data_IF_392025654318
#
_entry.id   IF_392025654318
#
_cell.length_a   1.000
_cell.length_b   1.000
_cell.length_c   1.000
_cell.angle_alpha   90.00
_cell.angle_beta   90.00
_cell.angle_gamma   90.00
#
_symmetry.space_group_name_H-M   'P 1'
#
loop_
_entity.id
_entity.type
_entity.pdbx_description
1 polymer ?
#
# COMPACT_ATOMS: atom_id res chain seq x y z
N UNK A 1 -30.61 31.60 26.58
CA UNK A 1 -29.67 31.16 26.51
C UNK A 1 -29.30 29.52 25.33
N UNK A 2 -28.46 29.37 24.90
CA UNK A 2 -28.29 28.82 23.70
C UNK A 2 -29.11 29.22 22.50
N UNK A 3 -28.33 30.12 21.87
CA UNK A 3 -28.56 30.19 20.18
C UNK A 3 -27.58 29.37 19.42
N UNK A 4 -27.61 28.14 19.30
CA UNK A 4 -27.19 27.47 18.74
C UNK A 4 -28.40 26.62 17.73
N UNK A 5 -28.93 27.34 16.85
CA UNK A 5 -29.73 26.89 15.77
C UNK A 5 -29.28 26.19 14.79
N UNK A 6 -29.04 25.31 14.97
CA UNK A 6 -28.75 24.23 14.12
C UNK A 6 -28.01 23.52 12.71
N UNK A 7 -27.22 22.41 12.69
CA UNK A 7 -26.43 22.49 11.78
C UNK A 7 -27.08 22.58 10.18
N UNK A 8 -28.46 22.18 10.12
CA UNK A 8 -29.65 22.81 8.74
C UNK A 8 -29.78 23.81 8.60
N UNK A 9 -29.41 25.13 9.60
CA UNK A 9 -29.69 26.31 9.01
C UNK A 9 -28.35 26.97 7.84
N UNK A 10 -27.19 26.40 8.59
CA UNK A 10 -26.10 26.37 7.62
C UNK A 10 -25.82 26.02 5.76
N UNK A 11 -26.95 25.17 6.28
CA UNK A 11 -27.21 23.85 4.75
C UNK A 11 -28.12 24.95 4.24
N UNK A 12 -29.12 25.78 4.63
CA UNK A 12 -30.62 25.87 4.07
C UNK A 12 -30.05 27.18 3.60
N UNK A 13 -28.83 28.03 3.89
CA UNK A 13 -28.63 29.56 3.49
C UNK A 13 -28.09 29.44 2.08
N UNK A 14 -28.38 28.51 1.09
CA UNK A 14 -28.62 28.35 -0.18
C UNK A 14 -27.51 28.69 -1.32
N UNK A 15 -25.96 28.56 -0.66
CA UNK A 15 -25.05 28.17 -1.65
C UNK A 15 -23.10 28.42 -0.57
N UNK A 16 -23.55 28.77 0.45
CA UNK A 16 -22.30 29.13 1.47
C UNK A 16 -21.77 27.61 1.33
N UNK A 17 -22.81 26.64 2.33
CA UNK A 17 -22.32 25.37 2.64
C UNK A 17 -21.52 24.39 1.79
N UNK A 18 -22.11 24.78 0.48
CA UNK A 18 -21.70 23.57 -0.76
C UNK A 18 -19.72 24.55 -1.14
N UNK A 19 -20.06 25.53 -1.32
CA UNK A 19 -18.31 26.16 -1.51
C UNK A 19 -17.43 25.59 -0.21
N UNK A 20 -17.54 25.45 0.88
CA UNK A 20 -17.00 25.11 1.88
C UNK A 20 -16.39 23.87 1.99
N UNK A 21 -17.79 22.86 1.74
CA UNK A 21 -17.42 21.81 1.28
C UNK A 21 -16.94 21.23 0.30
N UNK A 22 -17.22 21.60 -0.93
CA UNK A 22 -16.49 21.97 -2.11
C UNK A 22 -14.75 21.25 -2.06
N UNK A 23 -14.75 23.12 -0.77
CA UNK A 23 -13.46 23.27 -0.91
C UNK A 23 -12.80 22.19 -0.11
N UNK A 24 -13.45 21.90 0.91
CA UNK A 24 -12.87 20.76 2.33
C UNK A 24 -12.83 19.62 1.47
N UNK A 25 -14.00 19.05 0.59
CA UNK A 25 -13.61 17.45 -0.35
C UNK A 25 -13.05 17.82 -1.12
N UNK A 26 -12.33 18.70 -1.72
CA UNK A 26 -11.29 18.53 -2.67
C UNK A 26 -9.93 19.00 -2.19
N UNK A 27 -9.92 19.29 -0.99
CA UNK A 27 -8.58 19.18 -0.15
C UNK A 27 -8.49 17.69 0.66
N UNK A 28 -9.58 16.92 0.81
CA UNK A 28 -9.56 16.01 1.03
C UNK A 28 -9.34 14.43 0.11
N UNK A 29 -9.61 15.04 -1.41
CA UNK A 29 -10.00 14.40 -2.12
C UNK A 29 -8.00 14.64 -2.55
N UNK A 30 -7.62 15.90 -2.65
CA UNK A 30 -5.90 15.64 -3.00
C UNK A 30 -5.18 14.67 -2.09
N UNK A 31 -5.71 15.23 -0.68
CA UNK A 31 -4.99 13.84 0.22
C UNK A 31 -5.37 12.61 0.20
N UNK A 32 -6.35 11.78 -0.09
CA UNK A 32 -6.55 11.23 -0.10
C UNK A 32 -6.09 10.37 -1.64
N UNK A 33 -5.85 11.32 -2.08
CA UNK A 33 -5.21 10.85 -3.80
C UNK A 33 -3.62 10.72 -3.70
N UNK A 34 -2.87 11.61 -2.76
CA UNK A 34 -1.35 11.69 -2.62
C UNK A 34 -1.12 10.18 -1.88
N UNK A 35 -1.83 9.81 -0.89
CA UNK A 35 -2.00 8.64 -0.08
C UNK A 35 -1.70 7.59 -0.75
N UNK A 36 -3.13 7.55 -1.57
CA UNK A 36 -3.37 6.85 -2.79
C UNK A 36 -2.04 5.93 -3.89
N UNK A 37 -1.62 7.06 -4.31
CA UNK A 37 -0.32 6.97 -4.63
C UNK A 37 1.36 6.62 -4.25
N UNK A 38 1.05 7.31 -2.72
CA UNK A 38 2.06 6.65 -1.86
C UNK A 38 2.16 5.64 -1.43
N UNK A 39 1.31 4.81 -0.91
CA UNK A 39 0.62 3.16 -0.61
C UNK A 39 0.65 2.52 -1.80
N UNK A 40 0.57 3.03 -3.00
CA UNK A 40 1.51 2.36 -4.22
C UNK A 40 2.56 2.45 -4.92
N UNK A 41 2.81 3.53 -4.73
CA UNK A 41 4.84 3.44 -4.53
C UNK A 41 5.27 2.37 -3.15
N UNK A 42 4.55 2.75 -2.24
CA UNK A 42 5.35 1.85 -1.32
C UNK A 42 5.09 -0.27 -1.75
N UNK A 43 4.12 -0.28 -2.08
CA UNK A 43 3.86 -2.08 -2.95
C UNK A 43 4.98 -2.52 -3.40
N UNK A 44 5.03 -1.25 -4.67
CA UNK A 44 6.19 -1.97 -5.76
C UNK A 44 7.49 -2.36 -4.79
N UNK A 45 7.86 -1.19 -3.94
CA UNK A 45 8.92 -1.54 -3.25
C UNK A 45 9.03 -2.57 -2.27
N UNK A 46 7.76 -2.76 -1.98
CA UNK A 46 7.92 -4.51 -1.33
C UNK A 46 7.68 -5.63 -2.45
N UNK A 47 7.10 -5.64 -3.34
CA UNK A 47 7.13 -6.25 -4.44
C UNK A 47 8.17 -6.74 -4.95
N UNK A 48 9.56 -6.18 -5.01
CA UNK A 48 10.79 -5.96 -5.45
C UNK A 48 11.24 -6.91 -4.47
N UNK A 49 11.25 -6.61 -3.00
CA UNK A 49 12.08 -7.57 -1.98
C UNK A 49 11.37 -8.35 -2.03
N UNK A 50 10.42 -8.88 -2.24
CA UNK A 50 9.71 -10.16 -2.28
C UNK A 50 9.90 -11.05 -2.98
N UNK A 51 10.43 -10.17 -4.28
CA UNK A 51 11.40 -11.49 -5.79
C UNK A 51 12.40 -11.62 -4.92
N UNK A 52 13.00 -11.04 -4.48
CA UNK A 52 14.58 -11.26 -4.06
C UNK A 52 14.61 -12.66 -2.95
N UNK A 53 13.47 -12.32 -2.10
CA UNK A 53 13.49 -13.39 -1.23
C UNK A 53 13.74 -14.76 -1.96
N UNK A 54 12.09 -14.71 -3.19
CA UNK A 54 12.12 -16.04 -3.17
C UNK A 54 13.06 -16.71 -4.19
N UNK A 55 13.82 -15.91 -4.79
CA UNK A 55 15.24 -16.70 -5.66
C UNK A 55 16.49 -17.04 -4.90
N UNK A 56 16.79 -16.12 -4.10
CA UNK A 56 17.64 -16.09 -2.70
C UNK A 56 17.43 -18.04 -2.15
N UNK A 57 15.95 -17.89 -1.69
CA UNK A 57 15.70 -19.20 -1.15
C UNK A 57 15.89 -20.47 -2.01
N UNK A 58 15.79 -20.56 -3.68
CA UNK A 58 15.91 -21.22 -4.53
C UNK A 58 17.35 -21.73 -4.55
N UNK A 59 17.87 -20.85 -4.57
CA UNK A 59 19.59 -21.07 -5.11
C UNK A 59 20.29 -21.78 -3.75
N UNK A 60 19.66 -21.54 -2.48
CA UNK A 60 20.09 -21.76 -1.22
C UNK A 60 19.93 -23.55 -1.13
N UNK A 61 18.71 -24.00 -1.64
CA UNK A 61 18.43 -25.04 -1.41
C UNK A 61 18.83 -26.13 -3.08
N UNK A 62 19.57 -25.20 -3.77
CA UNK A 62 19.91 -26.56 -4.80
C UNK A 62 21.30 -26.99 -4.33
N UNK A 63 22.25 -26.08 -3.86
CA UNK A 63 23.13 -26.34 -3.43
C UNK A 63 23.83 -26.88 -2.49
N UNK A 64 22.72 -27.55 -1.39
CA UNK A 64 22.61 -27.78 -0.67
C UNK A 64 22.43 -29.70 -1.31
N UNK A 65 21.23 -29.90 -2.56
CA UNK A 65 20.87 -31.23 -2.71
C UNK A 65 22.06 -31.64 -3.90
N UNK A 66 22.99 -30.53 -4.47
CA UNK A 66 23.94 -31.03 -5.29
C UNK A 66 25.34 -31.91 -4.39
N UNK A 67 25.35 -31.80 -3.45
CA UNK A 67 26.65 -32.42 -2.55
C UNK A 67 26.31 -33.64 -2.17
N UNK A 68 25.65 -34.68 -2.69
CA UNK A 68 25.01 -35.66 -2.13
C UNK A 68 24.91 -36.79 -3.59
N UNK A 69 25.74 -36.37 -4.47
CA UNK A 69 25.81 -37.41 -5.32
C UNK A 69 27.47 -38.49 -4.77
N UNK A 70 26.60 -39.73 -4.06
CA UNK A 70 27.57 -40.36 -3.42
C UNK A 70 27.71 -41.03 -5.68
N UNK A 71 29.19 -40.81 -5.77
CA UNK A 71 30.16 -41.10 -6.70
C UNK A 71 30.44 -42.99 -5.95
N UNK A 72 29.09 -43.54 -6.40
CA UNK A 72 29.03 -44.44 -6.37
C UNK A 72 30.00 -45.86 -7.40
N UNK A 73 31.35 -45.28 -7.42
CA UNK A 73 32.39 -45.80 -7.84
C UNK A 73 32.73 -47.10 -6.86
N UNK A 74 32.50 -47.86 -6.46
CA UNK A 74 32.44 -49.55 -7.10
C UNK A 74 33.87 -49.88 -6.91
N UNK A 75 34.61 -50.33 -5.78
CA UNK A 75 35.68 -51.15 -6.14
C UNK A 75 35.68 -52.49 -7.34
N UNK A 76 36.48 -52.22 -8.07
CA UNK A 76 37.40 -53.47 -8.40
C UNK A 76 38.10 -53.33 -9.54
#
# INVERSE_FOLDING_TARGET
>A
MQQWESWSAFWDMGGAAFYVWGSYGLAFALIALELVLVFQRRKDTTRRLLRWRRAVGKDAGKRNGEGTMPAMESET
#
